data_IF_358636001604
#
_entry.id   IF_358636001604
#
_cell.length_a   1.000
_cell.length_b   1.000
_cell.length_c   1.000
_cell.angle_alpha   90.00
_cell.angle_beta   90.00
_cell.angle_gamma   90.00
#
_symmetry.space_group_name_H-M   'P 1'
#
loop_
_entity.id
_entity.type
_entity.pdbx_description
1 polymer ?
#
# COMPACT_ATOMS: atom_id res chain seq x y z
N UNK A 1 20.19 14.83 -25.60
CA UNK A 1 20.16 13.68 -24.39
C UNK A 1 19.21 14.38 -23.34
N UNK A 2 18.25 14.27 -23.08
CA UNK A 2 17.38 15.14 -22.77
C UNK A 2 17.73 14.80 -20.41
N UNK A 3 18.12 15.21 -20.06
CA UNK A 3 18.21 15.29 -18.78
C UNK A 3 17.65 14.48 -17.64
N UNK A 4 17.79 13.28 -17.53
CA UNK A 4 17.57 12.32 -16.35
C UNK A 4 17.58 12.84 -15.03
N UNK A 5 17.15 12.75 -14.18
CA UNK A 5 16.47 13.98 -13.23
C UNK A 5 17.88 14.60 -12.52
N UNK A 6 17.75 15.63 -12.73
CA UNK A 6 19.11 16.41 -11.97
C UNK A 6 18.54 17.07 -10.29
N UNK A 7 18.74 15.75 -9.93
CA UNK A 7 18.07 15.95 -8.39
C UNK A 7 19.39 14.55 -7.86
N UNK A 8 20.48 14.17 -8.27
CA UNK A 8 20.96 13.03 -7.58
C UNK A 8 20.67 11.43 -7.86
N UNK A 9 21.37 11.24 -6.44
CA UNK A 9 20.54 9.67 -5.86
C UNK A 9 19.21 9.63 -5.57
N UNK A 10 18.47 10.87 -4.46
CA UNK A 10 17.54 10.88 -3.91
C UNK A 10 16.63 10.70 -4.60
N UNK A 11 16.72 11.51 -6.22
CA UNK A 11 15.71 11.36 -7.36
C UNK A 11 15.49 10.26 -7.77
N UNK A 12 16.40 9.39 -8.38
CA UNK A 12 16.16 7.86 -8.29
C UNK A 12 15.74 7.26 -7.06
N UNK A 13 15.75 7.22 -6.00
CA UNK A 13 15.35 6.42 -4.54
C UNK A 13 14.03 6.85 -4.63
N UNK A 14 13.38 8.31 -4.84
CA UNK A 14 12.22 8.33 -4.95
C UNK A 14 11.07 7.66 -6.28
N UNK A 15 11.93 7.29 -7.61
CA UNK A 15 10.95 6.85 -8.59
C UNK A 15 11.24 5.20 -8.32
N UNK A 16 12.12 4.71 -7.82
CA UNK A 16 12.19 3.57 -7.59
C UNK A 16 11.18 2.84 -6.37
N UNK A 17 10.96 3.86 -5.53
CA UNK A 17 10.01 3.79 -4.23
C UNK A 17 9.03 3.37 -5.29
N UNK A 18 8.06 4.44 -6.20
CA UNK A 18 6.96 4.95 -6.65
C UNK A 18 6.95 3.57 -7.90
N UNK A 19 7.93 3.14 -8.27
CA UNK A 19 7.55 1.81 -8.96
C UNK A 19 7.18 0.59 -8.19
N UNK A 20 8.26 0.67 -7.13
CA UNK A 20 7.90 -0.51 -6.06
C UNK A 20 6.64 -0.42 -5.24
N UNK A 21 6.09 0.73 -5.24
CA UNK A 21 4.61 0.66 -4.79
C UNK A 21 3.92 0.88 -5.53
N UNK A 22 3.74 0.92 -6.78
CA UNK A 22 2.85 0.62 -7.49
C UNK A 22 2.50 -1.13 -8.40
N UNK A 23 3.87 -1.94 -8.24
CA UNK A 23 3.73 -3.30 -8.64
C UNK A 23 2.84 -3.58 -7.13
N UNK A 24 3.47 -3.12 -5.64
CA UNK A 24 2.38 -3.86 -4.79
C UNK A 24 1.29 -3.68 -4.69
N UNK A 25 1.18 -2.52 -4.95
CA UNK A 25 -0.25 -1.68 -5.17
C UNK A 25 -1.50 -2.52 -5.78
N UNK A 26 -0.52 -2.95 -7.27
CA UNK A 26 -1.49 -4.00 -8.44
C UNK A 26 -1.75 -5.02 -8.23
N UNK A 27 -0.63 -5.84 -7.59
CA UNK A 27 -0.47 -7.38 -6.88
C UNK A 27 -1.93 -7.55 -5.66
N UNK A 28 -1.96 -6.36 -5.18
CA UNK A 28 -3.22 -6.22 -3.79
C UNK A 28 -4.47 -6.45 -4.86
N UNK A 29 -4.42 -5.15 -5.76
CA UNK A 29 -5.89 -5.53 -6.86
C UNK A 29 -6.10 -6.25 -7.01
N UNK A 30 -5.45 -7.29 -7.73
CA UNK A 30 -5.60 -8.49 -7.97
C UNK A 30 -5.85 -9.21 -7.55
N UNK A 31 -5.35 -9.70 -6.28
CA UNK A 31 -5.62 -10.28 -5.34
C UNK A 31 -6.96 -9.93 -4.09
N UNK A 32 -7.40 -8.87 -4.14
CA UNK A 32 -8.02 -8.75 -3.59
C UNK A 32 -9.62 -8.52 -4.54
N UNK A 33 -9.47 -8.45 -5.76
CA UNK A 33 -10.63 -8.66 -7.16
C UNK A 33 -10.23 -10.35 -7.14
N UNK A 34 -9.60 -11.08 -7.18
CA UNK A 34 -10.19 -12.18 -6.79
C UNK A 34 -11.02 -12.89 -6.19
N UNK A 35 -10.67 -12.71 -4.89
CA UNK A 35 -11.68 -12.92 -3.58
C UNK A 35 -12.28 -12.46 -3.51
N UNK A 36 -13.08 -11.04 -3.93
CA UNK A 36 -14.99 -10.52 -4.28
C UNK A 36 -15.60 -11.53 -5.33
N UNK A 37 -14.50 -11.46 -6.36
CA UNK A 37 -15.06 -12.97 -7.53
C UNK A 37 -15.34 -13.75 -7.16
N UNK A 38 -15.00 -14.53 -6.20
CA UNK A 38 -14.82 -15.72 -5.78
C UNK A 38 -15.84 -15.88 -4.66
N UNK A 39 -16.66 -14.86 -3.81
CA UNK A 39 -17.24 -14.84 -2.71
C UNK A 39 -18.47 -14.34 -3.53
N UNK A 40 -18.54 -13.41 -4.49
CA UNK A 40 -20.10 -13.16 -5.38
C UNK A 40 -20.53 -14.24 -5.94
N UNK A 41 -19.57 -14.82 -6.68
CA UNK A 41 -19.59 -16.19 -7.83
C UNK A 41 -20.80 -17.33 -6.51
N UNK A 42 -19.90 -17.53 -5.44
CA UNK A 42 -20.61 -18.71 -4.92
C UNK A 42 -21.82 -18.03 -3.66
N UNK A 43 -22.73 -16.66 -4.03
CA UNK A 43 -23.47 -16.47 -3.29
C UNK A 43 -23.48 -15.82 -1.96
N UNK A 44 -21.83 -15.17 -1.66
CA UNK A 44 -21.69 -14.77 -0.70
C UNK A 44 -21.42 -13.46 -0.49
N UNK A 45 -21.91 -12.42 0.41
CA UNK A 45 -21.06 -11.07 0.37
C UNK A 45 -20.05 -10.70 1.01
N UNK A 46 -19.40 -9.69 0.15
CA UNK A 46 -18.08 -9.55 -0.14
C UNK A 46 -17.67 -8.86 1.55
N UNK A 47 -16.41 -9.32 1.87
CA UNK A 47 -16.13 -8.87 3.27
C UNK A 47 -15.61 -7.20 3.03
N UNK A 48 -16.51 -6.80 4.22
CA UNK A 48 -15.84 -5.32 3.66
C UNK A 48 -14.68 -4.80 4.06
N UNK A 49 -13.75 -5.37 4.88
CA UNK A 49 -12.45 -4.91 4.75
C UNK A 49 -11.69 -5.34 3.49
N UNK A 50 -11.62 -6.20 2.75
CA UNK A 50 -11.23 -6.63 1.54
C UNK A 50 -11.83 -5.42 0.60
N UNK A 51 -12.97 -5.40 0.38
CA UNK A 51 -13.56 -4.13 -0.72
C UNK A 51 -13.47 -3.04 -0.28
N UNK A 52 -12.95 -2.24 1.00
CA UNK A 52 -12.18 -1.81 1.62
C UNK A 52 -10.56 -1.16 1.07
N UNK A 53 -10.01 -2.39 0.98
CA UNK A 53 -8.93 -2.66 0.74
C UNK A 53 -8.52 -2.28 -0.75
N UNK A 54 -9.29 -2.94 -1.50
CA UNK A 54 -9.73 -2.40 -2.88
C UNK A 54 -9.79 -1.48 -2.99
N UNK A 55 -10.42 -0.16 -2.62
CA UNK A 55 -11.24 1.08 -3.11
C UNK A 55 -9.43 1.73 -2.53
N UNK A 56 -9.32 1.42 -1.23
CA UNK A 56 -7.62 2.19 -1.14
C UNK A 56 -6.65 1.87 -2.10
N UNK A 57 -6.34 0.69 -2.30
CA UNK A 57 -5.33 0.39 -3.08
C UNK A 57 -5.25 0.85 -4.50
N UNK A 58 -6.60 1.06 -5.79
CA UNK A 58 -7.24 1.59 -6.75
C UNK A 58 -6.74 3.24 -6.16
N UNK A 59 -7.46 3.88 -6.00
CA UNK A 59 -7.03 5.28 -5.16
C UNK A 59 -5.81 5.90 -4.91
N UNK A 60 -4.52 5.60 -4.31
CA UNK A 60 -2.98 4.97 -3.82
C UNK A 60 -2.71 4.83 -5.39
N UNK A 61 -3.29 3.85 -5.99
CA UNK A 61 -2.43 3.62 -7.59
C UNK A 61 -2.67 4.96 -8.35
N UNK A 62 -3.54 5.24 -8.57
CA UNK A 62 -3.95 6.48 -9.38
C UNK A 62 -2.86 7.67 -9.10
N UNK A 63 -2.97 7.90 -7.56
CA UNK A 63 -2.12 8.88 -6.83
C UNK A 63 -0.63 8.74 -6.99
N UNK A 64 -0.09 7.75 -6.99
CA UNK A 64 1.16 7.52 -7.25
C UNK A 64 1.39 7.40 -8.82
N UNK A 65 0.48 7.07 -9.63
CA UNK A 65 0.71 7.30 -11.21
C UNK A 65 0.58 8.83 -11.61
N UNK A 66 -0.09 9.77 -11.09
CA UNK A 66 -0.47 10.99 -11.32
C UNK A 66 1.28 11.79 -10.72
N UNK A 67 1.41 11.50 -9.14
CA UNK A 67 2.79 12.36 -9.07
C UNK A 67 4.06 11.65 -9.30
N UNK A 68 4.12 10.16 -10.19
CA UNK A 68 4.95 9.64 -11.12
C UNK A 68 5.52 10.88 -12.05
N UNK A 69 4.15 10.68 -13.06
CA UNK A 69 4.02 11.93 -14.20
C UNK A 69 4.20 13.05 -13.96
N UNK A 70 4.46 13.97 -12.61
CA UNK A 70 4.28 15.53 -12.33
C UNK A 70 5.90 15.16 -11.87
N UNK A 71 6.04 14.57 -10.81
CA UNK A 71 7.58 14.19 -11.15
C UNK A 71 8.92 14.37 -12.17
N UNK A 72 8.39 13.48 -13.00
CA UNK A 72 9.30 13.50 -14.36
C UNK A 72 8.96 15.07 -14.95
N UNK A 73 8.03 15.92 -15.13
CA UNK A 73 7.14 17.54 -15.44
C UNK A 73 7.84 18.05 -14.59
N UNK A 74 8.68 17.95 -13.82
CA UNK A 74 9.26 18.93 -12.73
C UNK A 74 8.21 19.99 -12.08
N UNK A 75 6.90 19.27 -12.13
CA UNK A 75 6.02 20.62 -11.68
C UNK A 75 5.09 20.00 -10.34
N UNK A 76 5.93 18.81 -9.69
CA UNK A 76 5.78 18.53 -8.90
C UNK A 76 5.66 19.13 -7.15
N UNK A 77 5.13 19.49 -6.08
CA UNK A 77 5.44 20.79 -5.14
C UNK A 77 5.34 19.69 -3.96
N UNK A 78 7.06 19.18 -3.74
CA UNK A 78 7.55 17.90 -2.98
C UNK A 78 6.33 18.62 -1.55
N UNK A 79 6.51 19.36 -1.21
CA UNK A 79 5.72 19.40 0.31
C UNK A 79 4.10 18.99 0.02
N UNK A 80 3.01 19.29 -0.72
CA UNK A 80 2.06 18.55 -1.07
C UNK A 80 2.62 17.31 -0.76
N UNK A 81 3.00 16.33 -1.83
CA UNK A 81 3.65 15.37 -2.38
C UNK A 81 4.19 14.59 -0.92
N UNK A 82 4.90 15.05 0.24
CA UNK A 82 5.04 14.92 1.57
C UNK A 82 3.70 14.69 2.41
N UNK A 83 2.84 15.44 2.05
CA UNK A 83 1.36 15.67 2.78
C UNK A 83 0.84 14.43 2.59
N UNK A 84 0.68 14.33 1.18
CA UNK A 84 -0.28 13.08 0.63
C UNK A 84 0.73 12.16 0.45
N UNK A 85 1.41 11.56 0.43
CA UNK A 85 2.03 10.70 0.72
C UNK A 85 2.07 9.97 2.34
N UNK A 86 2.12 10.95 3.65
CA UNK A 86 1.81 10.36 4.90
C UNK A 86 0.04 10.39 5.16
N UNK A 87 -0.90 10.81 4.29
CA UNK A 87 -2.12 11.07 4.11
C UNK A 87 -2.19 9.21 3.73
N UNK A 88 -1.94 9.13 2.77
CA UNK A 88 -2.15 7.59 2.37
C UNK A 88 -1.37 6.35 3.09
N UNK A 89 0.10 6.77 3.86
CA UNK A 89 0.45 6.16 4.74
C UNK A 89 -0.54 5.44 5.74
N UNK A 90 -0.93 6.81 6.31
CA UNK A 90 -2.32 6.57 7.33
C UNK A 90 -3.30 5.64 6.83
N UNK A 91 -3.25 5.62 5.28
CA UNK A 91 -4.66 4.97 4.63
C UNK A 91 -4.54 2.96 4.90
N UNK A 92 -3.07 2.71 4.32
CA UNK A 92 -2.44 2.00 4.17
C UNK A 92 -2.29 1.11 5.94
N UNK A 93 -1.85 1.54 6.89
CA UNK A 93 -2.10 1.16 8.16
C UNK A 93 -3.25 0.51 8.51
N UNK A 94 -4.22 1.73 8.46
CA UNK A 94 -5.13 1.20 8.72
C UNK A 94 -5.80 0.06 7.67
N UNK A 95 -5.58 -0.26 6.49
CA UNK A 95 -5.78 -1.61 5.70
C UNK A 95 -4.91 -2.95 6.20
N UNK A 96 -3.72 -2.71 6.66
CA UNK A 96 -2.63 -3.74 7.50
C UNK A 96 -3.51 -4.13 8.91
N UNK A 97 -4.09 -2.94 9.23
CA UNK A 97 -4.93 -3.20 10.94
C UNK A 97 -5.92 -3.97 10.51
N UNK A 98 -6.82 -3.57 9.92
CA UNK A 98 -8.19 -4.75 8.93
C UNK A 98 -8.13 -5.48 9.28
N UNK A 99 -6.87 -6.01 8.09
CA UNK A 99 -6.49 -7.36 6.89
C UNK A 99 -5.88 -8.30 8.23
N UNK A 100 -4.96 -7.41 9.14
CA UNK A 100 -4.02 -8.30 10.13
C UNK A 100 -4.53 -8.74 11.11
N UNK A 101 -5.35 -8.48 11.48
CA UNK A 101 -6.49 -9.01 12.68
C UNK A 101 -6.95 -10.23 12.38
N UNK A 102 -7.59 -10.73 11.49
CA UNK A 102 -8.05 -12.02 11.25
C UNK A 102 -7.04 -12.93 10.88
N UNK A 103 -5.86 -12.53 10.01
CA UNK A 103 -4.77 -13.28 9.31
C UNK A 103 -3.55 -13.44 10.29
N UNK A 104 -3.19 -12.63 11.19
CA UNK A 104 -2.41 -13.03 11.96
C UNK A 104 -2.41 -14.38 12.88
N UNK A 105 -3.90 -15.04 12.99
CA UNK A 105 -3.86 -16.28 13.39
C UNK A 105 -3.77 -17.42 12.57
N UNK A 106 -3.99 -17.11 11.31
CA UNK A 106 -4.19 -18.38 10.24
C UNK A 106 -2.68 -19.28 10.28
N UNK A 107 -2.65 -19.99 10.27
CA UNK A 107 -1.60 -21.02 10.22
C UNK A 107 -1.74 -21.74 9.13
N UNK A 108 -1.39 -21.16 7.62
CA UNK A 108 -1.80 -22.03 6.58
C UNK A 108 -1.40 -23.44 5.92
N UNK A 109 -0.20 -23.63 6.24
CA UNK A 109 0.38 -24.94 6.10
C UNK A 109 -0.37 -25.98 6.92
N UNK A 110 -1.17 -26.01 7.92
CA UNK A 110 -2.07 -27.00 8.41
C UNK A 110 -3.51 -27.11 7.29
N UNK A 111 -3.58 -26.46 6.58
CA UNK A 111 -4.96 -26.58 5.57
C UNK A 111 -4.85 -27.65 4.54
N UNK A 112 -5.88 -27.75 4.02
CA UNK A 112 -5.75 -28.88 3.12
C UNK A 112 -6.54 -28.18 1.66
N UNK A 113 -5.88 -28.18 0.42
CA UNK A 113 -5.85 -27.90 -0.71
C UNK A 113 -6.81 -28.34 -1.82
N UNK A 114 -7.86 -28.88 -1.06
CA UNK A 114 -9.58 -28.97 -1.29
C UNK A 114 -10.57 -28.42 -0.95
N UNK A 115 -10.12 -26.92 -0.07
CA UNK A 115 -10.61 -25.90 0.68
C UNK A 115 -11.83 -25.37 -0.63
N UNK A 116 -12.70 -24.69 0.00
CA UNK A 116 -13.82 -23.71 -0.69
C UNK A 116 -12.73 -22.35 -0.19
N UNK A 117 -12.74 -21.65 -0.71
CA UNK A 117 -11.65 -20.04 -0.70
C UNK A 117 -13.00 -19.33 -0.15
N UNK A 118 -14.58 -19.13 -1.08
CA UNK A 118 -15.21 -18.09 -0.51
C UNK A 118 -15.95 -18.70 0.78
N UNK A 119 -16.22 -19.98 1.73
CA UNK A 119 -16.56 -20.30 2.68
C UNK A 119 -15.57 -20.04 3.63
N UNK A 120 -13.93 -19.95 3.35
CA UNK A 120 -12.81 -19.86 4.31
C UNK A 120 -12.57 -18.04 4.45
N UNK A 121 -12.88 -17.48 3.37
CA UNK A 121 -12.53 -15.81 3.21
C UNK A 121 -13.56 -15.29 4.45
N UNK A 122 -14.92 -16.34 3.71
CA UNK A 122 -15.89 -15.16 4.79
C UNK A 122 -16.23 -15.44 6.19
N UNK A 123 -15.99 -17.02 6.46
CA UNK A 123 -15.10 -18.01 7.90
C UNK A 123 -14.00 -16.74 8.59
N UNK A 124 -13.32 -16.48 8.18
CA UNK A 124 -12.30 -15.64 8.20
C UNK A 124 -12.33 -14.26 8.46
N UNK A 125 -13.12 -13.17 8.01
CA UNK A 125 -13.74 -12.26 8.55
C UNK A 125 -14.89 -12.07 9.37
N UNK A 126 -15.53 -13.05 9.33
CA UNK A 126 -16.74 -13.11 10.27
C UNK A 126 -16.59 -13.54 11.62
N UNK A 127 -15.04 -14.44 11.52
CA UNK A 127 -14.62 -14.79 13.19
C UNK A 127 -13.55 -13.54 13.43
N UNK A 128 -12.73 -12.64 12.88
CA UNK A 128 -12.36 -11.37 13.20
C UNK A 128 -13.16 -10.72 13.74
N UNK A 129 -14.63 -10.45 13.51
CA UNK A 129 -15.59 -10.00 14.49
C UNK A 129 -15.86 -10.07 15.73
N UNK A 130 -15.33 -11.80 16.07
CA UNK A 130 -15.79 -12.28 17.50
C UNK A 130 -14.22 -12.61 18.02
N UNK A 131 -13.38 -11.79 17.62
CA UNK A 131 -12.05 -12.18 18.27
C UNK A 131 -11.80 -11.62 19.52
N UNK A 132 -12.67 -11.36 20.66
CA UNK A 132 -13.20 -11.07 21.71
C UNK A 132 -13.30 -12.79 22.17
N UNK A 133 -13.26 -13.58 21.71
CA UNK A 133 -14.08 -14.81 22.47
C UNK A 133 -12.41 -15.58 22.29
N UNK A 134 -11.54 -15.46 21.50
CA UNK A 134 -10.37 -16.43 21.14
C UNK A 134 -10.53 -18.15 20.71
N UNK A 135 -11.70 -18.04 20.01
CA UNK A 135 -12.07 -19.10 19.70
C UNK A 135 -12.72 -18.91 18.25
N UNK A 136 -11.64 -19.33 17.26
CA UNK A 136 -11.67 -19.15 16.06
C UNK A 136 -11.84 -20.18 14.88
N UNK A 137 -12.78 -20.53 14.58
CA UNK A 137 -13.68 -21.64 13.59
C UNK A 137 -13.20 -21.50 12.33
N UNK A 138 -12.49 -22.11 11.36
CA UNK A 138 -12.14 -22.18 10.11
C UNK A 138 -13.54 -22.62 9.49
N UNK A 139 -13.72 -22.17 8.44
CA UNK A 139 -14.69 -23.25 7.67
C UNK A 139 -14.17 -23.32 6.29
N UNK A 140 -13.89 -24.85 5.92
CA UNK A 140 -13.88 -25.08 4.71
C UNK A 140 -12.46 -24.42 4.27
N UNK A 141 -11.19 -24.51 4.81
CA UNK A 141 -10.22 -23.60 5.09
C UNK A 141 -9.33 -24.10 3.95
N UNK A 142 -9.13 -23.30 2.54
CA UNK A 142 -8.36 -23.39 1.98
C UNK A 142 -7.06 -22.95 2.00
N UNK A 143 -5.73 -23.86 1.60
CA UNK A 143 -4.60 -23.13 1.44
C UNK A 143 -4.00 -22.27 0.93
N UNK A 144 -4.86 -22.02 -0.20
CA UNK A 144 -3.77 -21.16 -1.47
C UNK A 144 -5.05 -20.06 -1.45
N UNK A 145 -6.26 -19.33 -1.09
CA UNK A 145 -7.03 -18.58 -0.28
C UNK A 145 -5.69 -18.24 1.00
N UNK A 146 -5.63 -18.93 2.14
CA UNK A 146 -4.33 -18.18 2.81
C UNK A 146 -3.69 -17.78 3.02
N UNK A 147 -2.32 -17.85 1.97
CA UNK A 147 -1.96 -17.64 1.57
C UNK A 147 -1.74 -16.37 0.33
N UNK A 148 -2.82 -16.33 -0.25
CA UNK A 148 -3.40 -14.88 -0.95
C UNK A 148 -3.38 -14.10 0.10
N UNK A 149 -4.68 -14.16 1.15
CA UNK A 149 -5.04 -13.07 1.63
C UNK A 149 -3.80 -12.47 2.86
N UNK A 150 -2.78 -13.51 3.18
CA UNK A 150 -1.11 -13.19 3.37
C UNK A 150 -0.69 -12.10 2.90
N UNK A 151 -0.43 -12.39 1.87
CA UNK A 151 0.01 -12.03 0.50
C UNK A 151 0.31 -10.29 0.74
N UNK A 152 -1.67 -10.40 0.62
CA UNK A 152 -2.50 -8.75 0.84
C UNK A 152 -1.94 -8.81 2.03
N UNK A 153 -2.02 -8.71 3.26
CA UNK A 153 -1.30 -8.07 4.77
C UNK A 153 -0.18 -7.44 4.41
N UNK A 154 0.93 -8.75 3.87
CA UNK A 154 1.82 -8.24 3.87
C UNK A 154 3.00 -7.35 3.15
N UNK A 155 2.48 -7.29 1.75
CA UNK A 155 2.39 -6.33 0.79
C UNK A 155 1.57 -4.85 1.31
N UNK A 156 0.74 -4.97 2.12
CA UNK A 156 -0.03 -3.94 2.81
C UNK A 156 1.06 -2.99 3.83
N UNK A 157 1.76 -4.01 4.51
CA UNK A 157 2.72 -3.66 5.47
C UNK A 157 4.19 -3.19 4.99
N UNK A 158 4.65 -3.48 3.61
CA UNK A 158 5.43 -3.20 3.25
C UNK A 158 5.34 -2.26 2.29
N UNK A 159 4.42 -1.57 2.03
CA UNK A 159 3.42 -0.20 1.35
C UNK A 159 3.63 0.83 2.45
N UNK A 160 3.53 0.25 3.86
CA UNK A 160 3.65 1.04 4.76
C UNK A 160 5.51 1.62 4.94
N UNK A 161 6.14 0.71 4.85
CA UNK A 161 7.57 1.02 4.51
C UNK A 161 7.60 2.19 3.49
N UNK A 162 7.65 1.79 2.14
CA UNK A 162 7.23 2.89 0.70
C UNK A 162 7.18 3.81 0.91
N UNK A 163 6.01 3.80 1.90
CA UNK A 163 5.47 5.35 1.77
C UNK A 163 6.26 6.11 2.86
N UNK A 164 6.70 5.28 3.95
CA UNK A 164 7.27 6.32 4.79
C UNK A 164 8.50 6.78 4.17
N UNK A 165 9.15 5.76 3.62
CA UNK A 165 10.68 6.11 2.57
C UNK A 165 10.38 7.17 1.67
N UNK A 166 9.17 7.24 1.23
CA UNK A 166 8.75 8.21 0.13
C UNK A 166 8.32 9.70 0.51
N UNK A 167 7.89 9.51 1.79
CA UNK A 167 7.26 10.97 2.52
C UNK A 167 9.38 11.29 2.86
N UNK A 168 9.93 10.25 3.43
CA UNK A 168 11.46 10.89 4.07
C UNK A 168 12.37 11.39 2.63
N UNK A 169 12.12 10.91 1.73
CA UNK A 169 13.29 11.17 0.59
C UNK A 169 12.63 12.58 -0.28
N UNK A 170 11.09 13.07 -0.29
CA UNK A 170 10.15 14.12 -0.49
C UNK A 170 10.76 15.05 0.07
N UNK A 171 10.70 14.86 1.60
CA UNK A 171 11.48 16.13 2.68
C UNK A 171 12.41 16.41 2.19
N UNK A 172 13.64 15.20 2.41
CA UNK A 172 15.08 15.61 1.95
C UNK A 172 15.02 16.46 0.41
N UNK A 173 14.28 16.06 -0.30
CA UNK A 173 14.02 16.93 -1.31
C UNK A 173 14.00 18.05 -1.60
N UNK A 174 13.02 18.44 -1.23
CA UNK A 174 12.23 19.81 -0.65
C UNK A 174 13.09 20.83 0.14
N UNK A 175 13.92 20.39 0.98
CA UNK A 175 14.65 20.87 2.30
C UNK A 175 15.88 21.24 1.15
N UNK A 176 16.07 20.24 0.02
CA UNK A 176 17.55 20.71 -0.95
C UNK A 176 17.31 21.35 -2.31
N UNK A 177 15.79 21.53 -2.45
CA UNK A 177 15.34 22.47 -3.50
C UNK A 177 14.88 23.62 -2.99
N UNK A 178 15.09 23.89 -1.62
CA UNK A 178 14.50 25.39 -1.13
C UNK A 178 15.52 25.89 -1.20
N UNK A 179 15.62 26.95 -1.89
CA UNK A 179 16.74 27.78 -2.26
C UNK A 179 17.47 28.50 -0.56
N UNK A 180 18.44 28.37 0.02
CA UNK A 180 18.64 29.53 0.85
C UNK A 180 18.45 30.69 0.43
N UNK A 181 17.48 31.41 1.01
CA UNK A 181 17.32 32.49 1.29
C UNK A 181 18.62 33.52 2.16
N UNK A 182 19.41 32.61 2.11
CA UNK A 182 20.94 32.75 3.29
C UNK A 182 21.97 32.69 2.25
N UNK A 183 22.15 33.22 1.11
CA UNK A 183 23.17 33.38 0.62
C UNK A 183 23.18 34.46 -0.59
N UNK A 184 22.22 35.93 -0.57
CA UNK A 184 22.73 36.93 -0.98
C UNK A 184 24.37 37.74 -1.06
N UNK A 185 25.05 37.64 -1.17
CA UNK A 185 26.37 38.08 -1.42
C UNK A 185 26.07 39.76 -1.07
N UNK A 186 26.29 39.83 0.28
CA UNK A 186 26.14 40.55 1.41
C UNK A 186 27.77 41.76 0.19
N UNK A 187 27.24 43.11 -0.56
CA UNK A 187 27.77 44.01 -1.59
C UNK A 187 29.47 43.73 -1.13
N UNK A 188 30.52 43.79 -1.81
CA UNK A 188 31.38 44.12 -1.99
C UNK A 188 31.55 45.13 -2.71
N UNK A 189 31.95 46.61 -2.79
CA UNK A 189 32.42 47.80 -3.70
C UNK A 189 33.44 47.60 -3.79
N UNK A 190 33.72 47.71 -5.21
CA UNK A 190 34.22 48.70 -6.55
C UNK A 190 34.36 49.22 -7.31
#
# INVERSE_FOLDING_TARGET
>A
MTAHPALGALGYTYSAMRVMQGISLLTIIGLAANFISEAVNAGYHAPSALVGTLVVACLAAIYIAINYILYWDYMLPMLIATGADALVLIMVIVVAVLVGKPVSYLKCHEFSDNGNTANFITSVYTNAKNANSNVFTWVDPDKTACYEVKAVWGLSIALCILFAFSAITSICLWRRLKPSTAAAPKDVEQ
#
